data_IF_927991169716
#
_entry.id   IF_927991169716
#
_cell.length_a   1.000
_cell.length_b   1.000
_cell.length_c   1.000
_cell.angle_alpha   90.00
_cell.angle_beta   90.00
_cell.angle_gamma   90.00
#
_symmetry.space_group_name_H-M   'P 1'
#
loop_
_entity.id
_entity.type
_entity.pdbx_description
1 polymer ?
#
# COMPACT_ATOMS: atom_id res chain seq x y z
N UNK A 1 14.35 19.66 16.94
CA UNK A 1 13.30 19.33 16.39
C UNK A 1 13.35 18.88 14.94
N UNK A 2 12.65 17.90 14.77
CA UNK A 2 12.39 17.26 13.53
C UNK A 2 11.18 17.28 12.68
N UNK A 3 11.02 18.23 11.98
CA UNK A 3 9.60 18.58 11.15
C UNK A 3 9.75 17.37 9.53
N UNK A 4 8.72 17.04 9.06
CA UNK A 4 8.78 16.44 7.98
C UNK A 4 7.16 17.39 7.10
N UNK A 5 7.25 17.34 6.04
CA UNK A 5 6.27 18.46 5.47
C UNK A 5 6.56 18.32 3.72
N UNK A 6 5.18 17.61 2.88
CA UNK A 6 5.06 18.16 1.73
C UNK A 6 5.02 19.58 1.22
N UNK A 7 5.03 20.68 1.74
CA UNK A 7 5.17 21.54 1.25
C UNK A 7 6.80 22.75 1.72
N UNK A 8 7.02 22.90 0.89
CA UNK A 8 8.35 23.99 0.94
C UNK A 8 8.59 25.26 1.67
N UNK A 9 7.17 26.27 1.18
CA UNK A 9 6.71 27.10 2.12
C UNK A 9 6.92 26.89 3.48
N UNK A 10 6.13 26.31 3.75
CA UNK A 10 5.90 25.12 5.50
C UNK A 10 7.47 25.44 6.07
N UNK A 11 8.36 24.26 5.57
CA UNK A 11 9.19 24.35 5.54
C UNK A 11 10.23 25.82 6.62
N UNK A 12 10.58 26.39 5.40
CA UNK A 12 11.00 28.16 5.13
C UNK A 12 10.63 29.00 6.30
N UNK A 13 9.48 28.34 6.53
CA UNK A 13 9.07 29.60 7.75
C UNK A 13 9.38 28.91 9.15
N UNK A 14 8.87 27.89 9.20
CA UNK A 14 9.43 26.71 10.25
C UNK A 14 10.90 27.36 10.90
N UNK A 15 11.97 27.24 9.87
CA UNK A 15 13.12 27.63 10.48
C UNK A 15 13.82 28.35 8.79
N UNK A 16 14.19 29.55 9.32
CA UNK A 16 14.68 30.54 8.40
C UNK A 16 15.96 30.14 8.07
N UNK A 17 17.39 29.76 9.08
CA UNK A 17 17.98 29.17 9.35
C UNK A 17 18.84 28.00 8.55
N UNK A 18 17.75 27.12 8.75
CA UNK A 18 18.02 25.68 8.14
C UNK A 18 17.85 25.14 6.74
N UNK A 19 18.34 25.00 6.24
CA UNK A 19 18.72 24.40 4.33
C UNK A 19 17.36 22.96 4.38
N UNK A 20 16.21 23.30 4.42
CA UNK A 20 15.24 22.13 3.79
C UNK A 20 16.09 21.16 3.27
N UNK A 21 15.72 20.29 4.00
CA UNK A 21 16.47 18.56 3.22
C UNK A 21 15.50 18.26 2.50
N UNK A 22 15.28 18.63 0.92
CA UNK A 22 14.31 17.32 0.03
C UNK A 22 14.94 16.29 0.29
N UNK A 23 13.86 15.54 0.31
CA UNK A 23 14.02 14.03 -0.07
C UNK A 23 14.59 13.42 -1.27
N UNK A 24 15.29 13.08 -1.98
CA UNK A 24 15.24 12.34 -3.42
C UNK A 24 14.21 11.31 -3.49
N UNK A 25 14.22 11.16 -4.71
CA UNK A 25 13.82 9.36 -5.24
C UNK A 25 14.70 8.95 -5.25
N UNK A 26 13.81 6.93 -4.84
CA UNK A 26 14.74 6.58 -5.24
C UNK A 26 15.67 6.13 -6.30
N UNK A 27 17.01 5.69 -6.30
CA UNK A 27 17.13 5.12 -7.55
C UNK A 27 16.86 3.84 -7.95
N UNK A 28 17.28 3.01 -9.31
CA UNK A 28 16.98 2.08 -10.11
C UNK A 28 17.16 0.74 -9.03
N UNK A 29 17.89 0.67 -8.81
CA UNK A 29 18.41 0.02 -8.06
C UNK A 29 18.07 -0.29 -6.91
N UNK A 30 17.49 0.89 -6.12
CA UNK A 30 17.23 0.86 -4.91
C UNK A 30 15.86 0.81 -4.80
N UNK A 31 15.13 0.99 -6.03
CA UNK A 31 13.55 0.25 -6.10
C UNK A 31 13.61 -1.14 -6.75
N UNK A 32 14.65 -1.26 -6.83
CA UNK A 32 14.49 -3.32 -7.23
C UNK A 32 14.73 -3.71 -5.83
N UNK A 33 16.01 -3.45 -5.52
CA UNK A 33 16.11 -4.02 -3.86
C UNK A 33 14.91 -3.92 -3.24
N UNK A 34 14.04 -2.51 -3.02
CA UNK A 34 12.86 -2.72 -2.18
C UNK A 34 11.68 -3.30 -3.00
N UNK A 35 11.37 -3.84 -4.37
CA UNK A 35 10.53 -4.81 -5.06
C UNK A 35 10.87 -6.02 -4.32
N UNK A 36 11.77 -6.58 -4.78
CA UNK A 36 12.24 -8.02 -4.22
C UNK A 36 12.51 -8.17 -2.95
N UNK A 37 12.40 -7.53 -1.94
CA UNK A 37 11.68 -7.69 -0.39
C UNK A 37 10.62 -8.63 -0.24
N UNK A 38 9.73 -8.70 -0.92
CA UNK A 38 8.00 -9.17 -0.99
C UNK A 38 7.95 -9.93 -2.33
N UNK A 39 8.40 -9.79 -3.78
CA UNK A 39 7.78 -10.57 -4.84
C UNK A 39 9.13 -10.71 -5.24
N UNK A 40 9.31 -12.35 -5.84
CA UNK A 40 10.34 -12.73 -6.48
C UNK A 40 9.75 -14.14 -7.47
N UNK A 41 9.76 -13.24 -9.00
CA UNK A 41 10.26 -14.68 -9.81
C UNK A 41 11.55 -14.41 -10.56
N UNK A 42 12.07 -15.67 -10.40
CA UNK A 42 13.80 -15.94 -10.49
C UNK A 42 14.38 -15.66 -12.10
N UNK A 43 13.61 -15.39 -13.04
CA UNK A 43 13.37 -14.38 -14.72
C UNK A 43 13.08 -13.64 -15.10
N UNK A 44 13.43 -12.33 -14.87
CA UNK A 44 12.90 -11.45 -15.31
C UNK A 44 13.77 -10.39 -16.30
N UNK A 45 13.20 -10.54 -17.36
CA UNK A 45 14.03 -9.26 -18.50
C UNK A 45 13.00 -8.07 -18.04
N UNK A 46 11.49 -7.75 -17.62
CA UNK A 46 10.73 -7.21 -17.29
C UNK A 46 11.18 -6.24 -15.68
N UNK A 47 12.12 -6.24 -15.06
CA UNK A 47 12.75 -5.89 -14.48
C UNK A 47 12.96 -4.47 -14.16
N UNK A 48 13.65 -3.58 -15.36
CA UNK A 48 13.73 -2.62 -15.56
C UNK A 48 12.28 -1.85 -15.64
N UNK A 49 11.35 -1.96 -16.20
CA UNK A 49 9.97 -1.81 -16.99
C UNK A 49 9.15 -1.53 -15.73
N UNK A 50 9.39 -2.63 -14.52
CA UNK A 50 8.99 -2.41 -13.13
C UNK A 50 9.50 -0.81 -12.53
N UNK A 51 10.55 -0.46 -12.26
CA UNK A 51 11.28 -0.14 -12.07
C UNK A 51 11.02 1.61 -12.47
N UNK A 52 10.93 1.76 -13.64
CA UNK A 52 10.45 2.43 -14.43
C UNK A 52 9.05 2.85 -14.28
N UNK A 53 8.34 2.22 -14.01
CA UNK A 53 6.59 2.44 -13.67
C UNK A 53 6.30 3.31 -12.61
N UNK A 54 7.66 2.49 -11.33
CA UNK A 54 7.42 3.32 -10.32
C UNK A 54 7.97 4.78 -9.81
N UNK A 55 8.67 5.91 -11.29
CA UNK A 55 9.41 7.06 -10.98
C UNK A 55 10.13 6.95 -9.76
N UNK A 56 10.75 6.21 -9.18
CA UNK A 56 11.79 6.40 -8.03
C UNK A 56 10.88 6.59 -6.66
N UNK A 57 9.55 6.43 -6.43
CA UNK A 57 8.54 6.67 -5.55
C UNK A 57 8.40 5.06 -5.12
N UNK A 58 9.27 5.20 -3.32
CA UNK A 58 8.61 3.80 -2.23
C UNK A 58 7.30 3.92 -2.54
N UNK A 59 6.50 4.28 -2.09
CA UNK A 59 4.47 3.85 -2.11
C UNK A 59 4.53 3.14 -3.53
N UNK A 60 4.82 3.50 -4.27
CA UNK A 60 4.24 3.25 -5.72
C UNK A 60 5.31 1.92 -5.92
N UNK A 61 6.32 1.51 -5.80
CA UNK A 61 7.30 0.54 -5.72
C UNK A 61 6.34 -0.89 -4.64
N UNK A 62 6.12 -0.55 -3.59
CA UNK A 62 5.63 -1.28 -2.33
C UNK A 62 4.06 -1.70 -3.19
N UNK A 63 3.23 -0.90 -3.53
CA UNK A 63 1.70 -1.33 -3.74
C UNK A 63 1.79 -2.18 -5.33
N UNK A 64 2.97 -1.69 -6.39
CA UNK A 64 3.14 -2.33 -7.52
C UNK A 64 3.10 -4.04 -7.00
N UNK A 65 4.94 -3.82 -6.17
CA UNK A 65 5.00 -5.48 -5.34
C UNK A 65 3.69 -6.03 -4.92
N UNK A 66 2.83 -5.59 -3.96
CA UNK A 66 1.98 -6.31 -3.82
C UNK A 66 0.70 -6.73 -4.16
N UNK A 67 0.72 -5.57 -5.70
CA UNK A 67 -0.40 -6.45 -6.70
C UNK A 67 -0.18 -7.27 -7.64
N UNK A 68 1.47 -7.50 -8.05
CA UNK A 68 2.40 -8.10 -8.83
C UNK A 68 2.37 -9.57 -8.08
N UNK A 69 2.58 -9.51 -7.03
CA UNK A 69 2.68 -10.94 -5.69
C UNK A 69 1.08 -12.02 -6.14
N UNK A 70 0.17 -11.27 -6.40
CA UNK A 70 -0.72 -11.72 -5.96
C UNK A 70 -1.47 -12.57 -7.75
N UNK A 71 -0.74 -12.05 -8.46
CA UNK A 71 -0.44 -12.52 -10.07
C UNK A 71 0.56 -13.81 -9.78
N UNK A 72 -0.14 -14.76 -10.69
CA UNK A 72 1.05 -15.96 -11.07
C UNK A 72 1.64 -14.74 -11.70
N UNK A 73 2.92 -16.06 -11.05
CA UNK A 73 4.42 -15.58 -11.43
C UNK A 73 4.87 -15.89 -12.74
N UNK A 74 3.61 -15.04 -13.73
CA UNK A 74 4.08 -15.62 -15.54
C UNK A 74 4.37 -14.25 -16.09
N UNK A 75 5.47 -14.04 -16.27
CA UNK A 75 6.10 -12.55 -17.13
C UNK A 75 5.01 -12.10 -17.99
N UNK A 76 4.03 -12.38 -18.34
CA UNK A 76 2.52 -12.23 -19.56
C UNK A 76 1.98 -11.81 -18.50
N UNK A 77 1.49 -11.68 -17.58
CA UNK A 77 -0.01 -11.36 -16.19
C UNK A 77 0.90 -9.55 -15.94
N UNK A 78 2.61 -9.90 -15.65
CA UNK A 78 3.19 -8.79 -15.02
C UNK A 78 2.95 -7.74 -16.44
N UNK A 79 3.53 -8.49 -17.27
CA UNK A 79 3.49 -7.11 -18.94
C UNK A 79 2.18 -6.83 -18.92
N UNK A 80 1.03 -7.18 -18.68
CA UNK A 80 -0.74 -6.67 -19.01
C UNK A 80 -0.50 -6.00 -17.78
N UNK A 81 -0.34 -6.03 -16.69
CA UNK A 81 -0.38 -4.76 -15.51
C UNK A 81 0.46 -3.35 -16.06
N UNK A 82 1.40 -3.85 -16.06
CA UNK A 82 2.38 -2.60 -16.35
C UNK A 82 2.06 -1.58 -17.84
N UNK A 83 1.87 -2.50 -18.84
CA UNK A 83 0.95 -1.82 -20.15
C UNK A 83 0.21 -0.82 -19.43
N UNK A 84 -0.69 -1.04 -18.64
CA UNK A 84 -1.77 -0.67 -18.31
C UNK A 84 -1.30 1.56 -17.71
N UNK A 85 -0.12 1.21 -16.83
CA UNK A 85 0.70 1.87 -16.11
C UNK A 85 0.87 3.59 -17.12
N UNK A 86 0.88 2.87 -18.01
CA UNK A 86 1.39 3.59 -19.12
C UNK A 86 0.98 4.93 -19.74
N UNK A 87 -0.47 5.33 -19.21
CA UNK A 87 -1.08 6.03 -20.01
C UNK A 87 -0.33 8.05 -19.40
N UNK A 88 0.19 8.52 -20.82
CA UNK A 88 0.30 9.89 -20.66
C UNK A 88 -0.35 10.88 -19.96
N UNK A 89 -0.24 11.62 -19.37
CA UNK A 89 -0.87 12.42 -18.62
C UNK A 89 -1.49 12.18 -16.73
N UNK A 90 -1.48 11.43 -16.48
CA UNK A 90 -1.70 11.16 -15.16
C UNK A 90 -0.69 10.30 -14.51
N UNK A 91 -1.10 11.22 -12.81
CA UNK A 91 0.31 10.63 -11.47
C UNK A 91 0.32 8.83 -11.66
N UNK A 92 1.35 8.54 -11.81
CA UNK A 92 2.00 6.99 -11.59
C UNK A 92 1.57 6.22 -10.95
N UNK A 93 1.98 7.00 -9.82
CA UNK A 93 1.17 6.72 -8.68
C UNK A 93 -0.47 6.13 -8.28
N UNK A 94 -1.23 7.36 -8.96
CA UNK A 94 -2.59 7.23 -9.03
C UNK A 94 -3.04 6.26 -9.69
N UNK A 95 -2.40 5.79 -10.84
CA UNK A 95 -2.77 4.47 -11.63
C UNK A 95 -2.46 3.55 -10.86
N UNK A 96 -1.05 3.25 -10.13
CA UNK A 96 -1.26 1.64 -9.05
C UNK A 96 -1.63 1.62 -7.90
N UNK A 97 -2.33 2.85 -7.49
CA UNK A 97 -3.44 2.71 -6.57
C UNK A 97 -4.66 1.78 -7.39
N UNK A 98 -4.91 2.56 -8.33
CA UNK A 98 -6.38 2.49 -8.76
C UNK A 98 -6.53 0.99 -9.41
N UNK A 99 -4.91 0.45 -9.91
CA UNK A 99 -4.77 -1.10 -10.51
C UNK A 99 -4.98 -2.49 -9.66
N UNK A 100 -4.33 -1.56 -8.01
CA UNK A 100 -4.23 -2.30 -6.93
C UNK A 100 -5.76 -1.91 -6.43
N UNK A 101 -7.02 -1.33 -6.64
CA UNK A 101 -7.79 -1.70 -5.93
C UNK A 101 -9.11 -2.29 -6.88
N UNK A 102 -8.85 -2.21 -8.29
CA UNK A 102 -9.76 -3.05 -9.13
C UNK A 102 -9.26 -4.08 -8.64
N UNK A 103 -7.86 -4.96 -8.53
CA UNK A 103 -7.39 -6.06 -8.18
C UNK A 103 -8.43 -6.37 -7.03
N UNK A 104 -8.88 -5.85 -6.33
CA UNK A 104 -8.63 -6.42 -5.16
C UNK A 104 -10.36 -7.88 -5.32
N UNK A 105 -10.31 -9.07 -4.47
CA UNK A 105 -11.28 -9.57 -4.11
C UNK A 105 -12.70 -8.61 -3.74
N UNK A 106 -13.99 -9.02 -4.64
CA UNK A 106 -14.53 -8.55 -4.72
C UNK A 106 -15.80 -8.19 -3.16
N UNK A 107 -15.66 -9.36 -2.22
CA UNK A 107 -15.61 -8.87 -0.77
C UNK A 107 -14.56 -8.57 -0.11
N UNK A 108 -13.36 -8.36 -0.83
CA UNK A 108 -12.58 -6.76 0.34
C UNK A 108 -12.97 -5.34 0.18
N UNK A 109 -13.24 -5.32 -0.84
CA UNK A 109 -13.57 -3.62 -1.63
C UNK A 109 -14.36 -3.01 -0.23
N UNK A 110 -15.34 -3.42 0.24
CA UNK A 110 -16.33 -2.49 1.53
C UNK A 110 -14.77 -2.58 2.60
N UNK A 111 -14.36 -3.56 2.57
CA UNK A 111 -13.67 -3.61 3.80
C UNK A 111 -12.72 -2.41 3.92
N UNK A 112 -11.79 -2.90 2.28
CA UNK A 112 -10.86 -1.37 2.30
C UNK A 112 -11.74 0.07 2.47
N UNK A 113 -12.96 0.12 1.52
CA UNK A 113 -13.37 1.42 1.14
C UNK A 113 -13.91 2.17 2.44
N UNK A 114 -14.09 0.99 3.82
CA UNK A 114 -14.46 1.83 5.20
C UNK A 114 -13.43 2.40 5.62
N UNK A 115 -12.35 1.83 5.58
CA UNK A 115 -11.11 2.44 6.27
C UNK A 115 -11.25 4.12 5.52
N UNK A 116 -11.56 4.81 4.77
CA UNK A 116 -12.12 5.86 4.53
C UNK A 116 -12.83 6.65 5.75
N UNK A 117 -13.55 6.07 5.95
CA UNK A 117 -14.20 6.74 7.20
C UNK A 117 -13.79 7.26 8.50
N UNK A 118 -12.33 6.80 8.90
CA UNK A 118 -11.41 7.00 9.73
C UNK A 118 -10.80 7.66 9.29
N UNK A 119 -10.20 9.30 10.54
CA UNK A 119 -9.19 10.63 10.20
C UNK A 119 -8.27 9.93 9.01
N UNK A 120 -7.54 10.71 8.38
CA UNK A 120 -6.15 10.62 8.57
C UNK A 120 -4.92 10.68 9.11
N UNK A 121 -3.68 9.98 8.91
CA UNK A 121 -3.18 9.39 9.64
C UNK A 121 -3.73 8.34 11.16
N UNK A 122 -4.57 8.37 10.97
CA UNK A 122 -5.29 7.15 12.15
C UNK A 122 -4.73 6.42 12.62
N UNK A 123 -4.09 5.92 14.05
CA UNK A 123 -3.84 4.28 14.32
C UNK A 123 -5.03 3.68 14.48
N UNK A 124 -5.82 2.95 14.44
CA UNK A 124 -6.95 2.18 14.25
C UNK A 124 -6.54 0.80 14.99
N UNK A 125 -7.16 0.52 15.66
CA UNK A 125 -6.96 -0.51 16.92
C UNK A 125 -7.31 -1.58 15.29
N UNK A 126 -6.59 -3.01 15.46
CA UNK A 126 -7.13 -3.74 14.19
C UNK A 126 -8.55 -5.03 14.74
N UNK A 127 -8.41 -5.08 15.98
CA UNK A 127 -9.50 -5.82 16.43
C UNK A 127 -11.05 -5.38 16.69
N UNK A 128 -10.61 -3.71 16.81
CA UNK A 128 -12.12 -2.95 16.39
C UNK A 128 -12.31 -2.96 15.46
N UNK A 129 -11.16 -2.73 14.06
CA UNK A 129 -11.41 -2.44 12.52
C UNK A 129 -12.43 -4.30 12.34
N UNK A 130 -11.90 -4.94 12.71
CA UNK A 130 -12.55 -6.37 12.72
C UNK A 130 -13.99 -6.41 12.91
N UNK A 131 -14.33 -5.55 14.19
CA UNK A 131 -15.05 -5.80 14.96
C UNK A 131 -16.10 -5.64 14.07
N UNK A 132 -16.12 -4.08 13.34
CA UNK A 132 -16.71 -3.45 12.97
C UNK A 132 -17.05 -3.71 11.35
N UNK A 133 -16.31 -4.22 10.39
CA UNK A 133 -16.26 -5.13 9.57
C UNK A 133 -17.65 -6.26 9.32
N UNK A 134 -17.51 -7.08 11.02
CA UNK A 134 -18.59 -8.07 11.41
C UNK A 134 -19.39 -7.73 11.22
N UNK A 135 -19.85 -6.48 12.07
CA UNK A 135 -21.04 -5.81 12.44
C UNK A 135 -21.50 -4.90 11.15
N UNK A 136 -20.67 -4.51 10.02
CA UNK A 136 -21.40 -4.21 9.00
C UNK A 136 -21.78 -4.95 8.07
N UNK A 137 -21.80 -6.40 8.35
CA UNK A 137 -21.94 -7.57 7.43
C UNK A 137 -21.36 -7.56 6.28
N UNK A 138 -19.61 -7.15 5.87
CA UNK A 138 -18.93 -7.13 5.35
C UNK A 138 -17.87 -8.05 4.89
N UNK A 139 -18.33 -9.03 6.10
CA UNK A 139 -17.66 -10.34 5.99
C UNK A 139 -18.16 -11.14 5.75
N UNK A 140 -17.76 -12.24 5.11
CA UNK A 140 -18.64 -13.57 3.95
C UNK A 140 -18.40 -15.02 5.20
N UNK A 141 -19.41 -15.40 5.77
CA UNK A 141 -18.91 -16.96 6.35
C UNK A 141 -18.09 -17.86 5.63
N UNK A 142 -17.66 -18.18 6.11
CA UNK A 142 -16.85 -19.27 5.64
C UNK A 142 -16.66 -20.72 6.06
N UNK A 143 -17.75 -21.47 6.01
CA UNK A 143 -17.94 -22.65 6.32
C UNK A 143 -18.32 -22.87 8.19
N UNK A 144 -17.45 -23.24 8.86
CA UNK A 144 -17.54 -23.02 10.40
C UNK A 144 -16.91 -22.04 10.44
N UNK A 145 -15.84 -21.44 9.85
CA UNK A 145 -14.98 -20.26 11.00
C UNK A 145 -15.50 -19.27 11.35
N UNK A 146 -14.97 -18.55 12.44
CA UNK A 146 -15.66 -17.62 12.94
C UNK A 146 -15.46 -16.52 12.18
N UNK A 147 -16.50 -15.30 12.54
CA UNK A 147 -16.87 -14.34 11.12
C UNK A 147 -15.25 -13.28 11.86
N UNK A 148 -14.46 -12.99 13.07
CA UNK A 148 -13.47 -12.71 13.43
C UNK A 148 -12.71 -12.96 12.65
N UNK A 149 -12.49 -14.47 12.76
CA UNK A 149 -11.56 -15.57 12.05
C UNK A 149 -11.01 -14.96 10.56
N UNK A 150 -12.37 -14.52 9.82
CA UNK A 150 -12.14 -14.70 8.34
C UNK A 150 -11.89 -13.37 8.22
N UNK A 151 -12.13 -11.83 9.06
CA UNK A 151 -12.44 -10.79 9.18
C UNK A 151 -10.38 -10.70 9.40
N UNK A 152 -9.91 -11.29 10.04
CA UNK A 152 -8.62 -11.57 10.25
C UNK A 152 -7.82 -11.49 8.90
N UNK A 153 -8.10 -12.36 8.50
CA UNK A 153 -7.42 -13.10 6.98
C UNK A 153 -7.64 -12.16 6.19
N UNK A 154 -8.94 -11.38 5.94
CA UNK A 154 -8.89 -10.42 5.00
C UNK A 154 -7.83 -8.71 5.18
N UNK A 155 -7.84 -8.58 6.42
CA UNK A 155 -6.84 -7.55 6.88
C UNK A 155 -5.59 -7.71 6.55
N UNK A 156 -5.10 -9.28 6.94
CA UNK A 156 -3.86 -9.97 6.37
C UNK A 156 -3.94 -9.63 5.11
N UNK A 157 -4.37 -9.78 4.03
CA UNK A 157 -4.65 -9.73 3.09
C UNK A 157 -4.42 -7.91 2.13
N UNK A 158 -5.36 -7.59 2.83
CA UNK A 158 -4.90 -5.92 2.59
C UNK A 158 -3.24 -5.36 3.43
N UNK A 159 -3.15 -6.04 3.85
CA UNK A 159 -1.43 -5.80 4.16
C UNK A 159 -0.63 -6.23 3.28
N UNK A 160 -0.36 -7.32 3.05
CA UNK A 160 -0.23 -8.02 2.14
C UNK A 160 -0.35 -7.51 1.05
N UNK A 161 -1.22 -6.92 0.34
CA UNK A 161 -1.22 -6.03 -0.54
C UNK A 161 -0.42 -4.65 -0.73
N UNK A 162 -0.01 -4.42 0.56
CA UNK A 162 0.26 -2.60 0.98
C UNK A 162 -0.48 -1.98 0.76
N UNK A 163 -1.64 -1.85 0.66
CA UNK A 163 -3.19 -1.17 0.53
C UNK A 163 -3.29 -0.97 2.45
N UNK A 164 -2.60 -1.48 3.30
CA UNK A 164 -3.00 -1.22 4.82
C UNK A 164 -1.40 -1.25 5.36
N UNK A 165 -1.10 -0.18 6.44
CA UNK A 165 0.23 -0.44 7.04
C UNK A 165 0.00 -1.10 8.57
N UNK A 166 0.61 -1.76 8.88
CA UNK A 166 0.72 -2.72 10.44
C UNK A 166 1.63 -1.50 11.06
N UNK A 167 0.80 -0.57 11.91
CA UNK A 167 1.90 -0.31 13.13
C UNK A 167 1.85 -0.97 14.49
N UNK A 168 3.41 -1.22 14.91
CA UNK A 168 3.07 -2.21 16.02
C UNK A 168 3.47 -1.09 17.24
N UNK A 169 2.70 -0.97 18.65
CA UNK A 169 2.76 -0.17 19.85
C UNK A 169 4.18 -1.29 20.51
N UNK A 170 5.31 -0.39 20.68
CA UNK A 170 6.38 -0.95 21.35
C UNK A 170 5.95 -1.27 23.01
N UNK A 171 6.57 -2.12 23.36
CA UNK A 171 6.14 -2.54 25.01
C UNK A 171 5.14 -3.71 24.89
N UNK A 172 3.74 -3.48 25.00
CA UNK A 172 2.52 -4.73 25.75
C UNK A 172 1.42 -3.56 24.93
N UNK A 173 0.59 -4.36 23.85
CA UNK A 173 -0.55 -4.69 23.62
C UNK A 173 -1.22 -3.82 22.64
N UNK A 174 -2.35 -4.77 21.54
CA UNK A 174 -2.91 -3.97 20.34
C UNK A 174 -2.09 -3.83 19.18
N UNK A 175 -2.03 -4.57 18.06
CA UNK A 175 -1.56 -4.60 16.96
C UNK A 175 -3.06 -3.26 16.36
N UNK A 176 -2.36 -2.37 15.36
CA UNK A 176 -2.90 -0.96 15.01
C UNK A 176 -2.76 -0.87 13.35
N UNK A 177 -3.70 -0.59 12.88
CA UNK A 177 -3.39 -0.21 11.12
C UNK A 177 -3.63 1.07 10.95
N UNK A 178 -3.01 1.66 9.86
CA UNK A 178 -2.96 2.73 9.25
C UNK A 178 -3.15 2.39 7.46
N UNK A 179 -4.18 3.22 7.25
CA UNK A 179 -3.94 3.69 5.45
C UNK A 179 -2.56 5.13 5.20
N UNK A 180 -2.39 4.80 4.54
CA UNK A 180 -1.46 5.87 3.79
C UNK A 180 -1.98 6.71 3.24
N UNK A 181 -2.06 8.29 3.45
CA UNK A 181 -2.83 9.67 2.92
C UNK A 181 -3.28 9.48 1.40
N UNK A 182 -2.39 8.94 0.68
CA UNK A 182 -2.53 8.59 -1.04
C UNK A 182 -3.36 7.73 -0.98
N UNK A 183 -3.78 6.82 -0.58
CA UNK A 183 -4.75 5.00 -0.60
C UNK A 183 -5.93 5.42 0.01
#
# INVERSE_FOLDING_TARGET
MLLTTRNREVALHADKEITAYQLRFLSEEECWMLFCKKALPKNVTTTLDIVAKCGGLPLAVVVLDGLLSRKDKIPSEWAKVLKRISGEGHDQITIILVLSYDDLPYFLKPCFLYLGVFPEDHEIPARKLIQLWVAKGFVQQRGNEMMEEVAEDYLEELIDRSMVQLSRRSGVGTKTCRIHDML
#
